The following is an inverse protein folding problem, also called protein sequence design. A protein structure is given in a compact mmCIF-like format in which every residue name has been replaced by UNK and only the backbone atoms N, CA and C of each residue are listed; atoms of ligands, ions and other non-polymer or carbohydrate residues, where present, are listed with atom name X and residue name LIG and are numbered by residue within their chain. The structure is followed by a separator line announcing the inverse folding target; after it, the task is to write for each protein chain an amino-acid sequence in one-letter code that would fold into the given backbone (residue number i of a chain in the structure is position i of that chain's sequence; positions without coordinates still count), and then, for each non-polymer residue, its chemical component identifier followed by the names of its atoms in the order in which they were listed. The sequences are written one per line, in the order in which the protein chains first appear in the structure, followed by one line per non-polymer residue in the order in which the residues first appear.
data_IF_964426941885
#
_entry.id   IF_964426941885
#
_cell.length_a   1.000
_cell.length_b   1.000
_cell.length_c   1.000
_cell.angle_alpha   90.00
_cell.angle_beta   90.00
_cell.angle_gamma   90.00
#
_symmetry.space_group_name_H-M   'P 1'
#
loop_
_entity.id
_entity.type
_entity.pdbx_description
1 polymer ?
#
# COMPACT_ATOMS: atom_id res chain seq x y z
N UNK A 1 -5.88 4.71 -5.51
CA UNK A 1 -4.85 4.72 -5.28
C UNK A 1 -4.03 3.53 -6.76
N UNK A 2 -3.06 3.37 -7.66
CA UNK A 2 -3.00 2.42 -8.14
C UNK A 2 -2.82 0.77 -7.73
N UNK A 3 -3.32 0.08 -8.87
CA UNK A 3 -2.83 -1.30 -8.73
C UNK A 3 -1.99 -1.90 -8.79
N UNK A 4 -1.18 -1.46 -9.17
CA UNK A 4 0.49 -1.62 -9.79
C UNK A 4 1.32 -1.88 -9.13
N UNK A 5 1.73 -1.44 -7.48
CA UNK A 5 2.51 -1.72 -6.80
C UNK A 5 2.78 -2.91 -6.24
N UNK A 6 4.09 -3.72 -5.93
CA UNK A 6 3.76 -4.90 -5.43
C UNK A 6 5.41 -5.12 -4.78
N UNK A 7 5.27 -5.30 -3.64
CA UNK A 7 6.49 -4.81 -2.89
C UNK A 7 6.44 -3.53 -1.91
N UNK A 8 7.58 -3.30 -1.45
CA UNK A 8 8.22 -2.47 -0.53
C UNK A 8 7.52 -0.68 -1.53
N UNK A 9 7.07 -0.03 -1.37
CA UNK A 9 7.10 1.41 -1.87
C UNK A 9 6.84 2.01 -3.28
N UNK A 10 6.74 2.84 -3.17
CA UNK A 10 5.88 4.19 -4.12
C UNK A 10 4.80 4.56 -4.29
N UNK A 11 3.74 3.81 -3.75
CA UNK A 11 2.34 3.61 -3.53
C UNK A 11 1.86 4.98 -3.03
N UNK A 12 2.80 5.30 -1.60
CA UNK A 12 1.87 6.36 -1.31
C UNK A 12 2.11 7.71 -2.44
N UNK A 13 3.69 7.63 -2.82
CA UNK A 13 4.11 8.73 -3.62
C UNK A 13 3.32 9.19 -5.07
N UNK A 14 3.08 8.14 -5.60
CA UNK A 14 1.79 7.79 -6.74
C UNK A 14 0.62 8.62 -6.40
N UNK A 15 0.18 7.98 -5.18
CA UNK A 15 -1.27 8.54 -4.39
C UNK A 15 -0.95 9.86 -4.49
N UNK A 16 -0.26 10.03 -3.46
CA UNK A 16 0.23 11.80 -3.45
C UNK A 16 -0.43 12.56 -4.69
N UNK A 17 0.76 12.32 -6.01
CA UNK A 17 0.18 12.96 -7.28
C UNK A 17 -1.09 13.09 -7.57
N UNK A 18 -1.76 12.07 -7.14
CA UNK A 18 -3.20 11.67 -7.84
C UNK A 18 -4.09 12.61 -6.27
N UNK A 19 -4.05 13.10 -5.57
CA UNK A 19 -4.33 14.03 -4.69
C UNK A 19 -3.80 15.44 -5.12
N UNK A 20 -2.96 15.51 -5.99
CA UNK A 20 -2.73 16.75 -5.97
C UNK A 20 -3.16 16.96 -7.98
N UNK A 21 -2.84 16.00 -8.60
CA UNK A 21 -3.85 16.37 -9.73
C UNK A 21 -5.38 16.14 -10.12
N UNK A 22 -5.67 16.24 -8.65
CA UNK A 22 -7.14 16.23 -8.49
C UNK A 22 -7.12 17.89 -7.26
N UNK A 23 -6.40 18.03 -7.71
CA UNK A 23 -6.74 19.35 -6.68
C UNK A 23 -7.01 19.73 -5.44
N UNK A 24 -6.87 18.58 -4.66
CA UNK A 24 -6.93 18.18 -3.57
C UNK A 24 -6.08 18.81 -2.09
N UNK A 25 -6.66 19.04 -1.32
CA UNK A 25 -5.65 20.20 -0.17
C UNK A 25 -5.17 18.88 0.90
N UNK A 26 -3.99 18.77 1.02
CA UNK A 26 -3.14 17.38 1.96
C UNK A 26 -3.28 18.57 3.39
N UNK A 27 -3.60 17.94 4.34
CA UNK A 27 -3.54 18.99 5.91
C UNK A 27 -2.76 17.71 6.59
N UNK A 28 -2.18 18.28 7.75
CA UNK A 28 -0.94 17.74 8.05
C UNK A 28 -1.59 18.20 9.68
N UNK A 29 -1.70 17.46 10.83
CA UNK A 29 -1.50 17.99 12.36
C UNK A 29 -0.54 19.57 12.26
N UNK A 30 -1.39 20.47 13.44
CA UNK A 30 -0.66 21.95 13.39
C UNK A 30 -0.77 21.54 15.15
N UNK A 31 0.39 22.17 15.96
CA UNK A 31 0.68 21.93 17.17
C UNK A 31 1.38 20.51 17.69
N UNK A 32 1.77 19.84 17.36
CA UNK A 32 2.48 18.56 17.63
C UNK A 32 3.51 18.59 18.17
N UNK A 33 3.98 18.88 19.57
CA UNK A 33 4.87 18.97 19.85
C UNK A 33 6.19 17.82 20.50
N UNK A 34 5.72 16.55 20.30
CA UNK A 34 6.18 15.36 20.56
C UNK A 34 6.95 14.76 19.88
N UNK A 35 7.38 15.68 18.41
CA UNK A 35 7.75 15.07 17.28
C UNK A 35 8.20 13.54 16.79
N UNK A 36 9.46 13.11 17.12
CA UNK A 36 9.20 11.93 16.88
C UNK A 36 8.62 10.45 17.41
N UNK A 37 8.67 10.70 18.47
CA UNK A 37 7.68 10.17 20.09
C UNK A 37 6.15 10.33 19.57
N UNK A 38 5.50 10.97 18.57
CA UNK A 38 4.49 10.71 18.04
C UNK A 38 3.85 9.52 18.32
N UNK A 39 4.58 8.63 17.33
CA UNK A 39 4.37 6.80 16.82
C UNK A 39 5.31 6.11 17.82
N UNK A 40 4.81 4.93 18.26
CA UNK A 40 5.26 4.12 18.43
C UNK A 40 5.46 2.94 17.28
N UNK A 41 6.54 3.32 16.35
CA UNK A 41 6.71 2.36 15.54
C UNK A 41 7.56 0.71 15.75
N UNK A 42 6.54 -0.03 16.09
CA UNK A 42 6.76 -1.43 16.28
C UNK A 42 7.55 -2.19 15.22
N UNK A 43 8.59 -1.88 14.72
CA UNK A 43 9.00 -2.82 13.58
C UNK A 43 10.34 -2.54 13.72
N UNK A 44 10.99 -3.88 14.48
CA UNK A 44 12.60 -4.42 13.92
C UNK A 44 12.17 -4.45 12.24
N UNK A 45 13.40 -3.64 11.96
CA UNK A 45 14.02 -4.42 10.45
C UNK A 45 14.54 -5.16 9.98
N UNK A 46 14.97 -5.86 11.39
CA UNK A 46 16.08 -7.30 11.09
C UNK A 46 14.88 -8.42 11.16
N UNK A 47 13.49 -8.64 11.83
CA UNK A 47 13.13 -9.42 11.77
C UNK A 47 11.65 -9.16 10.16
N UNK A 48 11.47 -7.86 10.77
CA UNK A 48 10.10 -7.50 10.00
C UNK A 48 11.17 -6.84 8.16
N UNK A 49 11.81 -7.18 7.53
CA UNK A 49 12.36 -7.23 6.50
C UNK A 49 11.34 -6.64 5.21
N UNK A 50 11.62 -5.31 4.75
CA UNK A 50 11.09 -4.82 3.85
C UNK A 50 11.32 -5.37 2.19
N UNK A 51 10.28 -5.71 1.65
CA UNK A 51 10.91 -6.16 0.55
C UNK A 51 10.90 -5.35 -1.17
N UNK A 52 12.16 -4.47 -0.49
CA UNK A 52 12.72 -3.48 -1.40
C UNK A 52 13.67 -4.11 -3.03
N UNK A 53 13.47 -5.37 -2.72
CA UNK A 53 13.78 -6.01 -4.22
C UNK A 53 12.94 -4.76 -5.67
N UNK A 54 13.80 -4.70 -6.61
CA UNK A 54 13.40 -4.18 -7.91
C UNK A 54 14.00 -5.17 -8.95
N UNK A 55 12.55 -5.39 -9.50
CA UNK A 55 12.42 -6.63 -10.50
C UNK A 55 12.29 -5.89 -12.60
N UNK A 56 13.07 -5.89 -13.08
CA UNK A 56 13.75 -5.16 -14.03
C UNK A 56 12.71 -4.25 -14.89
N UNK A 57 11.91 -3.93 -15.46
CA UNK A 57 11.03 -2.73 -15.55
C UNK A 57 10.15 -1.76 -14.33
N UNK A 58 10.21 -2.72 -13.22
CA UNK A 58 10.01 -2.28 -11.76
C UNK A 58 9.96 -0.74 -11.56
N UNK A 59 11.63 -1.47 -11.94
CA UNK A 59 12.07 0.27 -11.05
C UNK A 59 12.05 1.41 -12.06
N UNK A 60 11.79 1.16 -13.44
CA UNK A 60 11.04 2.45 -13.84
C UNK A 60 9.58 2.71 -13.71
N UNK A 61 9.08 1.41 -13.59
CA UNK A 61 7.39 1.63 -13.78
C UNK A 61 6.85 2.50 -12.52
N UNK A 62 7.65 1.95 -10.88
CA UNK A 62 7.43 2.60 -10.10
C UNK A 62 7.44 4.52 -9.87
N UNK A 63 7.81 5.10 -10.43
CA UNK A 63 8.35 6.57 -10.71
C UNK A 63 6.59 7.04 -11.89
N UNK A 64 5.95 6.43 -12.59
CA UNK A 64 4.67 6.77 -13.45
C UNK A 64 3.49 6.93 -12.56
N UNK A 65 2.80 7.92 -13.06
CA UNK A 65 1.41 7.60 -12.40
C UNK A 65 0.71 7.38 -13.71
N UNK A 66 -0.29 6.23 -12.23
CA UNK A 66 -1.36 5.19 -13.18
C UNK A 66 -2.32 5.69 -13.55
N UNK A 67 -2.32 5.92 -14.89
CA UNK A 67 -3.71 7.08 -15.42
C UNK A 67 -5.20 5.92 -15.39
N UNK A 68 -5.23 4.05 -15.39
CA UNK A 68 -5.93 3.62 -15.93
C UNK A 68 -6.41 2.59 -14.69
N UNK A 69 -5.24 2.50 -13.79
CA UNK A 69 -5.71 1.70 -12.65
C UNK A 69 -6.07 2.17 -10.95
N UNK A 70 -7.13 1.46 -10.41
CA UNK A 70 -7.34 1.54 -9.58
C UNK A 70 -8.57 1.38 -8.34
N UNK A 71 -9.21 1.75 -7.75
CA UNK A 71 -10.26 1.41 -6.80
C UNK A 71 -11.38 0.65 -7.83
N UNK A 72 -12.13 1.13 -9.62
CA UNK A 72 -12.78 0.78 -9.97
C UNK A 72 -12.32 -0.51 -10.68
N UNK A 73 -11.23 -1.06 -11.09
CA UNK A 73 -10.72 -1.96 -11.38
C UNK A 73 -9.76 -2.78 -10.72
N UNK A 74 -9.98 -2.54 -9.72
CA UNK A 74 -9.46 -3.61 -8.63
C UNK A 74 -9.60 -5.30 -8.63
N UNK A 75 -9.16 -6.22 -9.32
CA UNK A 75 -9.17 -7.41 -9.42
C UNK A 75 -8.68 -8.50 -8.05
N UNK A 76 -9.97 -8.79 -6.94
CA UNK A 76 -10.01 -9.63 -6.50
C UNK A 76 -10.84 -10.50 -5.46
N UNK A 77 -10.45 -11.29 -4.93
CA UNK A 77 -11.68 -11.91 -4.45
C UNK A 77 -11.82 -11.74 -2.72
N UNK A 78 -12.89 -11.93 -1.94
CA UNK A 78 -13.28 -11.97 -0.50
C UNK A 78 -12.95 -13.45 -0.17
N UNK A 79 -12.00 -14.39 0.15
CA UNK A 79 -12.24 -15.90 0.58
C UNK A 79 -12.93 -15.99 1.85
N UNK A 80 -12.76 -14.97 2.18
CA UNK A 80 -13.52 -14.96 3.58
C UNK A 80 -13.36 -13.87 4.46
N UNK A 81 -14.40 -14.11 5.71
CA UNK A 81 -14.66 -13.01 6.33
C UNK A 81 -14.71 -13.38 8.08
N UNK A 82 -13.98 -13.34 9.20
CA UNK A 82 -13.89 -13.57 10.46
C UNK A 82 -13.80 -12.15 11.07
N UNK A 83 -15.13 -12.47 12.33
CA UNK A 83 -15.25 -10.93 13.34
C UNK A 83 -14.10 -11.95 14.35
N UNK A 84 -13.74 -11.10 14.90
CA UNK A 84 -12.43 -11.65 16.19
C UNK A 84 -12.34 -10.40 17.39
N UNK A 85 -11.96 -10.65 18.87
CA UNK A 85 -12.41 -10.23 19.51
C UNK A 85 -10.52 -10.27 20.05
N UNK A 86 -9.97 -9.30 20.13
CA UNK A 86 -8.76 -9.27 21.27
C UNK A 86 -8.55 -8.30 22.44
N UNK A 87 -8.13 -9.17 23.23
CA UNK A 87 -8.45 -8.73 24.63
C UNK A 87 -9.80 -7.89 24.38
N UNK A 88 -10.90 -8.21 24.24
CA UNK A 88 -12.11 -7.39 24.38
C UNK A 88 -12.49 -6.09 22.86
N UNK A 89 -11.20 -5.79 22.53
CA UNK A 89 -11.70 -5.39 21.10
C UNK A 89 -11.93 -5.46 19.82
N UNK A 90 -13.04 -5.52 19.42
CA UNK A 90 -13.54 -6.08 18.32
C UNK A 90 -13.11 -5.99 16.87
N UNK A 91 -12.64 -6.98 15.83
CA UNK A 91 -12.03 -6.51 14.63
C UNK A 91 -12.84 -7.67 13.56
N UNK A 92 -12.61 -7.13 12.51
CA UNK A 92 -13.01 -7.77 11.84
C UNK A 92 -11.15 -8.18 10.50
N UNK A 93 -11.31 -9.42 10.17
CA UNK A 93 -10.07 -10.11 9.04
C UNK A 93 -10.81 -10.73 7.74
N UNK A 94 -10.36 -9.65 6.76
CA UNK A 94 -10.98 -10.16 5.89
C UNK A 94 -9.70 -11.10 4.77
N UNK A 95 -10.13 -11.98 4.69
CA UNK A 95 -9.14 -13.10 3.54
C UNK A 95 -9.09 -12.27 2.67
N UNK A 96 -7.96 -11.60 1.69
CA UNK A 96 -8.23 -11.51 0.28
C UNK A 96 -7.47 -11.80 -0.52
N UNK A 97 -7.71 -12.40 -1.68
CA UNK A 97 -7.02 -13.09 -2.74
C UNK A 97 -7.00 -11.75 -3.62
N UNK A 98 -5.49 -11.54 -4.14
CA UNK A 98 -5.46 -10.16 -5.26
C UNK A 98 -4.92 -11.16 -6.25
N UNK A 99 -5.65 -10.76 -7.23
CA UNK A 99 -5.38 -11.17 -9.20
C UNK A 99 -4.10 -10.02 -9.55
N UNK A 100 -3.02 -10.97 -10.26
CA UNK A 100 -2.28 -9.95 -10.47
C UNK A 100 -2.32 -10.46 -11.95
N UNK A 101 -1.83 -9.49 -13.04
CA UNK A 101 -2.36 -9.45 -14.23
C UNK A 101 -0.46 -9.36 -14.81
N UNK A 102 0.26 -10.40 -15.05
CA UNK A 102 1.94 -10.90 -14.81
C UNK A 102 2.01 -9.87 -16.63
N UNK A 103 1.21 -10.01 -17.11
CA UNK A 103 1.47 -9.31 -18.62
C UNK A 103 1.61 -7.33 -18.22
N UNK A 104 1.31 -7.42 -16.98
CA UNK A 104 1.10 -6.04 -16.85
C UNK A 104 2.06 -5.46 -16.03
N UNK A 105 1.94 -6.11 -14.76
CA UNK A 105 2.87 -6.37 -13.39
C UNK A 105 3.32 -7.35 -12.81
N UNK A 106 4.84 -7.76 -14.09
CA UNK A 106 5.35 -8.73 -13.41
C UNK A 106 6.07 -9.24 -12.25
N UNK A 107 6.41 -8.86 -11.91
CA UNK A 107 6.84 -8.12 -10.69
C UNK A 107 6.05 -8.74 -9.46
N UNK A 108 4.33 -9.02 -9.41
CA UNK A 108 3.94 -9.59 -8.92
C UNK A 108 4.56 -10.66 -8.22
N UNK A 109 4.91 -11.52 -8.89
CA UNK A 109 5.01 -13.26 -8.50
C UNK A 109 6.28 -13.25 -7.72
N UNK A 110 7.19 -12.43 -7.58
CA UNK A 110 8.86 -12.79 -6.68
C UNK A 110 8.85 -11.88 -5.47
N UNK A 111 9.09 -12.21 -4.46
CA UNK A 111 9.64 -11.68 -3.20
C UNK A 111 11.13 -11.94 -3.14
#
# INVERSE_FOLDING_TARGET
MSNRFWGWGREDDEFFRRLRTAELQLFRPKGITTGYKTFRHIHDPAWRKRDQKRIAAQKQEQFKIDPEGGLTNLRYKVESQQELMISGAPCTVITTMLECDISQTPWCQFS
#
